data_IF_750470423655
#
_entry.id   IF_750470423655
#
_cell.length_a   1.000
_cell.length_b   1.000
_cell.length_c   1.000
_cell.angle_alpha   90.00
_cell.angle_beta   90.00
_cell.angle_gamma   90.00
#
_symmetry.space_group_name_H-M   'P 1'
#
loop_
_entity.id
_entity.type
_entity.pdbx_description
1 polymer ?
#
# COMPACT_ATOMS: atom_id res chain seq x y z
N UNK A 1 8.75 16.60 -1.91
CA UNK A 1 9.13 15.48 -3.24
C UNK A 1 8.95 14.42 -2.55
N UNK A 2 8.19 13.30 -2.45
CA UNK A 2 9.23 11.74 -1.63
C UNK A 2 10.17 11.15 -2.23
N UNK A 3 11.38 11.10 -0.98
CA UNK A 3 12.39 10.45 -1.36
C UNK A 3 12.26 8.83 -1.86
N UNK A 4 12.43 8.52 -2.72
CA UNK A 4 12.22 7.32 -3.16
C UNK A 4 13.68 5.85 -3.22
N UNK A 5 14.89 6.94 -2.87
CA UNK A 5 16.39 6.76 -2.42
C UNK A 5 16.46 5.61 -1.75
N UNK A 6 17.07 4.47 -1.68
CA UNK A 6 17.03 3.57 -1.18
C UNK A 6 17.46 3.51 0.46
N UNK A 7 16.44 2.90 1.23
CA UNK A 7 16.29 3.13 2.87
C UNK A 7 15.49 3.83 3.37
N UNK A 8 14.30 4.73 2.56
CA UNK A 8 13.89 5.63 2.98
C UNK A 8 12.57 5.23 3.23
N UNK A 9 12.21 3.82 3.14
CA UNK A 9 10.93 3.30 3.07
C UNK A 9 10.73 2.90 4.70
N UNK A 10 9.22 2.46 4.78
CA UNK A 10 8.19 2.42 5.94
C UNK A 10 8.76 0.61 6.29
N UNK A 11 9.21 0.62 7.32
CA UNK A 11 9.37 -0.82 7.46
C UNK A 11 8.68 -1.34 8.62
N UNK A 12 7.56 -2.64 8.08
CA UNK A 12 6.47 -3.12 8.86
C UNK A 12 7.36 -4.65 9.24
N UNK A 13 7.21 -5.19 10.72
CA UNK A 13 7.57 -6.28 10.75
C UNK A 13 6.68 -7.30 10.25
N UNK A 14 7.51 -8.32 9.79
CA UNK A 14 6.97 -9.49 8.85
C UNK A 14 6.95 -9.32 8.26
N UNK A 15 5.83 -10.45 7.30
CA UNK A 15 5.46 -10.19 5.88
C UNK A 15 3.86 -10.22 5.98
N UNK A 16 3.17 -9.89 7.00
CA UNK A 16 1.73 -9.22 7.52
C UNK A 16 1.75 -8.55 8.32
N UNK A 17 1.21 -7.25 7.62
CA UNK A 17 0.87 -6.21 8.83
C UNK A 17 -0.24 -5.48 8.56
N UNK A 18 -0.51 -4.32 9.12
CA UNK A 18 -2.05 -3.51 9.10
C UNK A 18 -1.21 -2.09 8.75
N UNK A 19 -1.22 -0.94 8.11
CA UNK A 19 -1.49 0.41 8.17
C UNK A 19 -2.56 0.74 7.82
N UNK A 20 -3.10 2.14 9.21
CA UNK A 20 -3.77 2.89 8.91
C UNK A 20 -3.68 4.18 9.11
N UNK A 21 -4.09 5.00 7.21
CA UNK A 21 -4.27 6.21 7.03
C UNK A 21 -5.38 6.84 7.04
N UNK A 22 -4.84 7.87 8.15
CA UNK A 22 -6.19 8.78 8.01
C UNK A 22 -5.24 9.95 6.67
N UNK A 23 -6.67 10.38 6.22
CA UNK A 23 -6.65 10.63 5.30
C UNK A 23 -6.51 12.64 5.30
N UNK A 24 -6.48 13.37 5.05
CA UNK A 24 -6.49 14.99 5.54
C UNK A 24 -8.20 15.87 5.27
N UNK A 25 -8.48 15.05 4.56
CA UNK A 25 -10.11 14.83 4.00
C UNK A 25 -11.05 13.44 4.37
N UNK A 26 -12.66 13.67 4.40
CA UNK A 26 -13.36 12.92 3.70
C UNK A 26 -13.37 12.40 2.39
N UNK A 27 -12.90 11.52 1.47
CA UNK A 27 -12.73 11.47 -0.15
C UNK A 27 -13.54 9.93 -0.48
N UNK A 28 -14.39 9.77 -1.44
CA UNK A 28 -14.57 8.49 -2.08
C UNK A 28 -13.53 7.95 -2.39
N UNK A 29 -12.48 6.89 -2.54
CA UNK A 29 -11.47 6.54 -2.83
C UNK A 29 -11.66 5.94 -4.30
N UNK A 30 -11.10 6.32 -5.64
CA UNK A 30 -11.11 6.11 -6.55
C UNK A 30 -9.56 4.67 -6.92
N UNK A 31 -9.00 4.97 -6.42
CA UNK A 31 -7.67 4.36 -6.52
C UNK A 31 -6.39 4.68 -5.33
N UNK A 32 -5.34 3.62 -5.41
CA UNK A 32 -4.29 3.73 -4.57
C UNK A 32 -2.72 3.26 -5.12
N UNK A 33 -1.88 4.19 -5.06
CA UNK A 33 -0.97 4.00 -5.61
C UNK A 33 0.43 3.12 -4.85
N UNK A 34 0.67 2.47 -4.73
CA UNK A 34 1.99 2.43 -4.15
C UNK A 34 3.38 2.33 -4.71
N UNK A 35 4.53 3.11 -4.66
CA UNK A 35 5.81 2.94 -4.52
C UNK A 35 6.88 2.02 -3.76
N UNK A 36 7.62 1.77 -4.86
CA UNK A 36 8.52 0.77 -4.28
C UNK A 36 10.23 1.69 -4.88
N UNK A 37 11.35 0.83 -4.21
CA UNK A 37 12.38 1.31 -4.99
C UNK A 37 12.77 0.57 -6.14
N UNK A 38 13.68 0.92 -7.15
CA UNK A 38 13.73 0.63 -8.24
C UNK A 38 14.38 -0.66 -8.46
N UNK A 39 14.36 -2.30 -8.90
CA UNK A 39 15.31 -2.69 -9.34
C UNK A 39 16.59 -2.49 -9.24
N UNK A 40 17.23 -1.52 -9.79
CA UNK A 40 17.82 -0.76 -10.67
C UNK A 40 19.22 -0.05 -9.56
N UNK A 41 18.24 0.95 -8.75
CA UNK A 41 18.95 1.06 -7.77
C UNK A 41 18.93 -0.21 -6.65
N UNK A 42 18.81 -1.16 -6.47
CA UNK A 42 19.08 -2.17 -5.05
C UNK A 42 20.34 -2.96 -5.27
N UNK A 43 21.21 -2.74 -4.68
CA UNK A 43 22.69 -3.17 -3.97
C UNK A 43 22.38 -4.67 -4.97
N UNK A 44 21.73 -5.10 -4.50
CA UNK A 44 21.59 -6.70 -4.45
C UNK A 44 20.53 -7.44 -5.77
N UNK A 45 19.98 -6.22 -6.66
CA UNK A 45 18.95 -6.27 -7.61
C UNK A 45 17.69 -6.83 -7.21
N UNK A 46 17.71 -7.46 -6.04
CA UNK A 46 16.39 -7.66 -5.05
C UNK A 46 15.25 -6.81 -4.41
N UNK A 47 14.30 -6.60 -4.70
CA UNK A 47 13.24 -5.63 -4.24
C UNK A 47 12.00 -6.48 -3.10
N UNK A 48 12.95 -7.29 -2.87
CA UNK A 48 11.72 -8.78 -2.08
C UNK A 48 11.12 -7.94 -0.60
N UNK A 49 11.39 -6.71 -0.23
CA UNK A 49 10.36 -6.32 0.78
C UNK A 49 9.61 -5.98 0.23
N UNK A 50 9.25 -5.89 -1.01
CA UNK A 50 8.23 -5.32 -1.57
C UNK A 50 6.20 -5.74 -1.07
N UNK A 51 5.88 -5.00 -0.86
CA UNK A 51 4.65 -5.85 -0.85
C UNK A 51 4.21 -6.33 -1.58
N UNK A 52 3.63 -8.18 -1.58
CA UNK A 52 2.93 -8.38 -3.07
C UNK A 52 1.62 -8.61 -2.94
N UNK A 53 0.92 -9.46 -1.60
CA UNK A 53 -0.51 -9.13 -1.77
C UNK A 53 -1.05 -8.71 -0.75
N UNK A 54 -2.38 -7.83 -1.09
CA UNK A 54 -2.50 -6.48 0.31
C UNK A 54 -4.53 -6.41 -0.22
N UNK A 55 -4.68 -6.10 0.69
CA UNK A 55 -6.14 -5.41 0.69
C UNK A 55 -6.15 -3.92 1.04
N UNK A 56 -7.30 -3.52 0.25
CA UNK A 56 -7.45 -1.85 1.03
C UNK A 56 -8.79 -1.74 1.65
N UNK A 57 -9.33 -1.19 2.74
CA UNK A 57 -10.24 -1.10 3.08
C UNK A 57 -11.17 0.47 3.66
N UNK A 58 -11.82 0.97 3.54
CA UNK A 58 -12.43 1.85 4.22
C UNK A 58 -12.77 1.87 5.56
N UNK A 59 -12.63 2.86 6.77
CA UNK A 59 -13.17 2.57 7.77
C UNK A 59 -14.13 3.81 8.04
N UNK A 60 -15.02 4.14 9.36
CA UNK A 60 -15.72 4.91 9.64
C UNK A 60 -14.79 5.48 10.52
N UNK A 61 -15.26 6.36 11.18
CA UNK A 61 -14.72 7.58 12.21
C UNK A 61 -14.09 6.86 13.43
N UNK A 62 -14.94 5.82 13.67
CA UNK A 62 -14.71 4.84 15.14
C UNK A 62 -13.56 3.96 14.83
N UNK A 63 -13.58 3.47 13.66
CA UNK A 63 -12.73 2.03 13.19
C UNK A 63 -13.57 0.77 13.11
N UNK A 64 -14.45 0.59 13.48
CA UNK A 64 -15.59 0.05 13.79
C UNK A 64 -16.34 -0.68 12.23
N UNK A 65 -16.62 -0.15 11.17
CA UNK A 65 -17.20 -0.57 10.40
C UNK A 65 -16.20 -0.74 9.15
N UNK A 66 -15.76 -1.72 8.73
CA UNK A 66 -15.05 -2.28 7.73
C UNK A 66 -15.32 -2.29 6.40
N UNK A 67 -15.08 -1.39 4.60
CA UNK A 67 -15.65 -1.44 4.14
C UNK A 67 -14.49 -2.27 2.95
N UNK A 68 -14.27 -3.17 2.52
CA UNK A 68 -13.68 -3.95 1.51
C UNK A 68 -13.59 -3.13 0.08
N UNK A 69 -12.40 -2.30 -0.25
CA UNK A 69 -12.31 -1.83 -1.11
C UNK A 69 -11.80 -2.15 -2.70
N UNK A 70 -10.98 -3.49 -2.01
CA UNK A 70 -10.47 -4.26 -3.01
C UNK A 70 -9.25 -5.18 -2.53
N UNK A 71 -8.85 -6.11 -2.97
CA UNK A 71 -7.57 -6.95 -3.13
C UNK A 71 -6.68 -6.71 -4.57
N UNK A 72 -5.26 -6.84 -4.07
CA UNK A 72 -4.48 -6.80 -5.25
C UNK A 72 -2.53 -7.26 -5.10
N UNK A 73 -2.53 -7.21 -6.13
CA UNK A 73 -1.20 -7.94 -6.23
C UNK A 73 -0.28 -6.83 -7.01
N UNK A 74 0.65 -6.23 -5.87
CA UNK A 74 1.84 -5.88 -6.62
C UNK A 74 2.94 -6.33 -6.84
N UNK A 75 3.35 -5.99 -8.00
CA UNK A 75 4.33 -7.35 -8.78
C UNK A 75 5.64 -6.85 -9.23
N UNK A 76 6.57 -7.36 -8.61
CA UNK A 76 8.09 -6.99 -9.11
C UNK A 76 8.27 -6.54 -10.42
N UNK A 77 7.56 -7.46 -11.33
CA UNK A 77 8.18 -7.11 -12.99
C UNK A 77 7.69 -5.89 -13.64
N UNK A 78 6.72 -5.59 -12.69
CA UNK A 78 5.95 -4.02 -13.15
C UNK A 78 7.35 -2.54 -12.62
N UNK A 79 6.64 -1.68 -13.40
CA UNK A 79 7.38 -0.24 -12.82
C UNK A 79 7.37 -0.58 -11.11
N UNK A 80 8.05 0.45 -10.50
CA UNK A 80 8.19 0.60 -9.04
C UNK A 80 6.79 1.06 -8.96
N UNK A 81 6.17 2.13 -9.01
CA UNK A 81 5.20 2.63 -8.99
C UNK A 81 3.85 1.89 -9.57
N UNK A 82 3.37 1.83 -8.80
CA UNK A 82 1.96 0.39 -9.35
C UNK A 82 0.20 1.47 -8.77
N UNK A 83 -0.37 1.93 -9.67
CA UNK A 83 -1.78 2.26 -9.48
C UNK A 83 -2.95 1.10 -9.17
N UNK A 84 -3.55 1.28 -8.44
CA UNK A 84 -4.81 -0.29 -8.19
C UNK A 84 -6.06 0.73 -8.38
N UNK A 85 -6.78 0.27 -9.27
CA UNK A 85 -8.09 0.83 -8.81
C UNK A 85 -9.13 0.17 -8.06
N UNK A 86 -10.03 1.10 -7.58
CA UNK A 86 -10.73 0.48 -5.85
C UNK A 86 -12.07 0.09 -6.81
N UNK A 87 -12.53 -0.48 -5.93
CA UNK A 87 -14.15 -1.03 -6.42
C UNK A 87 -14.90 -0.27 -6.75
N UNK A 88 -15.37 -0.51 -8.18
CA UNK A 88 -16.96 0.72 -8.38
C UNK A 88 -18.13 0.59 -7.83
N UNK A 89 -18.91 1.43 -7.72
CA UNK A 89 -20.09 1.61 -6.95
C UNK A 89 -20.04 1.85 -5.22
N UNK A 90 -18.75 2.11 -4.83
CA UNK A 90 -18.91 2.26 -3.40
C UNK A 90 -19.08 4.21 -3.25
N UNK A 91 -20.42 4.69 -2.58
CA UNK A 91 -20.87 5.79 -2.64
C UNK A 91 -20.33 6.64 -1.51
N UNK A 92 -20.27 5.43 -0.28
CA UNK A 92 -19.19 5.71 0.64
C UNK A 92 -17.49 6.99 0.85
N UNK A 93 -18.09 7.56 1.38
CA UNK A 93 -17.00 8.64 1.71
C UNK A 93 -16.08 7.98 2.97
N UNK A 94 -14.84 7.83 3.14
CA UNK A 94 -13.78 7.79 4.25
C UNK A 94 -12.91 8.94 4.81
N UNK A 95 -12.46 9.16 5.87
CA UNK A 95 -11.72 9.62 6.50
C UNK A 95 -10.12 8.51 6.84
N UNK A 96 -10.67 6.89 6.94
CA UNK A 96 -9.52 6.14 7.03
C UNK A 96 -9.65 5.48 6.65
N UNK A 97 -8.42 4.74 5.74
CA UNK A 97 -8.06 3.23 5.15
C UNK A 97 -7.26 2.25 5.52
N UNK A 98 -7.39 1.41 5.60
CA UNK A 98 -6.72 0.41 6.29
C UNK A 98 -6.17 0.10 4.61
N UNK A 99 -4.64 -0.67 4.85
CA UNK A 99 -4.00 -0.90 3.68
C UNK A 99 -3.49 -2.40 4.81
N UNK A 100 -4.08 -3.68 4.40
CA UNK A 100 -4.07 -4.90 4.87
C UNK A 100 -2.63 -5.91 4.12
N UNK A 101 -1.69 -5.48 4.60
CA UNK A 101 -0.40 -6.81 3.82
C UNK A 101 -0.63 -7.77 3.93
N UNK A 102 -1.02 -9.10 2.87
CA UNK A 102 -0.89 -10.21 3.54
C UNK A 102 0.47 -10.85 3.30
N UNK A 103 1.13 -10.75 2.36
CA UNK A 103 2.60 -11.27 1.77
C UNK A 103 3.10 -10.60 1.39
N UNK A 104 4.50 -10.46 1.38
CA UNK A 104 6.19 -10.13 0.55
C UNK A 104 6.61 -10.47 -0.17
N UNK A 105 7.11 -10.67 -1.03
CA UNK A 105 8.24 -10.99 -2.16
C UNK A 105 9.27 -12.24 -1.30
N UNK A 106 9.24 -12.48 -0.37
CA UNK A 106 10.30 -13.68 0.35
C UNK A 106 11.35 -12.99 1.12
N UNK A 107 11.26 -11.58 1.49
CA UNK A 107 12.18 -11.38 2.27
C UNK A 107 11.76 -11.41 4.24
N UNK A 108 12.48 -12.31 4.79
CA UNK A 108 12.72 -12.52 5.75
C UNK A 108 12.48 -11.55 6.90
N UNK A 109 11.43 -11.40 7.95
CA UNK A 109 11.61 -10.07 9.12
C UNK A 109 10.63 -8.80 8.82
N UNK A 110 10.93 -8.56 7.75
CA UNK A 110 9.89 -7.18 7.14
C UNK A 110 9.56 -6.95 5.87
N UNK A 111 8.68 -6.18 5.48
CA UNK A 111 7.99 -5.41 4.25
C UNK A 111 8.09 -4.28 4.45
N UNK A 112 8.81 -3.12 3.56
CA UNK A 112 9.15 -1.78 3.13
C UNK A 112 7.77 -1.31 2.10
N UNK A 113 7.62 -0.55 2.51
CA UNK A 113 6.97 0.84 1.24
C UNK A 113 6.93 1.93 0.99
N UNK A 114 7.77 2.84 0.20
CA UNK A 114 8.18 3.70 0.13
C UNK A 114 7.25 4.93 0.28
N UNK A 115 6.23 4.77 -0.74
CA UNK A 115 5.08 5.64 -1.15
C UNK A 115 3.61 5.21 -1.45
N UNK A 116 2.81 5.43 -0.29
CA UNK A 116 1.77 5.54 -0.55
C UNK A 116 0.68 6.69 -1.13
N UNK A 117 0.08 6.61 -2.05
CA UNK A 117 -0.56 7.72 -2.55
C UNK A 117 -2.30 7.38 -2.73
N UNK A 118 -3.26 8.05 -2.09
CA UNK A 118 -4.50 7.79 -2.22
C UNK A 118 -4.89 8.62 -3.12
N UNK A 119 -5.91 8.21 -4.41
CA UNK A 119 -6.77 8.96 -5.17
C UNK A 119 -8.67 9.38 -4.50
N UNK A 120 -9.17 10.40 -5.08
CA UNK A 120 -10.63 10.59 -5.16
C UNK A 120 -10.59 11.98 -4.45
#
# INVERSE_FOLDING_TARGET
>A
QSDASLGYCWPFQGSRSEVLIRLPTRIQPTAITIQHASKIASPLGTVSGAPRDFTVSGLDEEGEDKTLLGTFTYTMQKEPTQTFPLQKGITRAFWFLKLGIQSNWGKPGYTCIYLVQVHG
#
